data_IF_415744869932
#
_entry.id   IF_415744869932
#
_cell.length_a   1.000
_cell.length_b   1.000
_cell.length_c   1.000
_cell.angle_alpha   90.00
_cell.angle_beta   90.00
_cell.angle_gamma   90.00
#
_symmetry.space_group_name_H-M   'P 1'
#
loop_
_entity.id
_entity.type
_entity.pdbx_description
1 polymer ?
#
# COMPACT_ATOMS: atom_id res chain seq x y z
N UNK A 1 42.88 -24.54 -19.57
CA UNK A 1 42.98 -22.78 -20.52
C UNK A 1 41.73 -22.85 -21.02
N UNK A 2 40.49 -21.51 -20.55
CA UNK A 2 39.80 -21.82 -21.44
C UNK A 2 39.41 -20.74 -22.33
N UNK A 3 39.57 -21.48 -23.77
CA UNK A 3 40.14 -20.67 -24.94
C UNK A 3 38.59 -20.00 -25.40
N UNK A 4 38.55 -18.60 -25.54
CA UNK A 4 37.18 -17.68 -25.93
C UNK A 4 37.65 -17.30 -27.17
N UNK A 5 36.86 -17.69 -28.09
CA UNK A 5 37.07 -17.57 -29.84
C UNK A 5 35.89 -15.62 -30.33
N UNK A 6 37.00 -14.36 -30.58
CA UNK A 6 36.12 -13.64 -30.75
C UNK A 6 36.80 -13.23 -32.21
N UNK A 7 35.59 -13.50 -33.39
CA UNK A 7 35.51 -12.86 -34.61
C UNK A 7 36.40 -14.46 -34.88
N UNK A 8 36.53 -15.38 -34.66
CA UNK A 8 37.43 -16.87 -35.12
C UNK A 8 38.77 -16.64 -34.65
N UNK A 9 39.71 -15.50 -34.05
CA UNK A 9 40.60 -15.48 -33.42
C UNK A 9 40.34 -16.09 -31.73
N UNK A 10 41.74 -17.27 -31.76
CA UNK A 10 41.47 -17.91 -30.26
C UNK A 10 42.28 -17.15 -29.25
N UNK A 11 41.51 -16.28 -28.36
CA UNK A 11 42.12 -15.68 -26.99
C UNK A 11 43.02 -16.59 -25.89
N UNK A 12 43.99 -16.53 -25.57
CA UNK A 12 44.68 -17.16 -24.46
C UNK A 12 43.98 -16.21 -23.33
N UNK A 13 43.01 -17.12 -22.24
CA UNK A 13 42.41 -15.89 -21.10
C UNK A 13 44.12 -15.74 -20.24
N UNK A 14 44.75 -14.70 -19.91
CA UNK A 14 46.05 -14.37 -18.87
C UNK A 14 45.59 -14.68 -17.43
N UNK A 15 46.14 -14.89 -16.67
CA UNK A 15 46.20 -14.77 -15.33
C UNK A 15 46.37 -13.24 -15.02
N UNK A 16 45.34 -12.02 -14.04
CA UNK A 16 45.93 -11.61 -13.43
C UNK A 16 47.10 -10.83 -13.44
N UNK A 17 48.01 -11.13 -12.94
CA UNK A 17 49.39 -10.98 -13.23
C UNK A 17 49.84 -10.48 -14.20
N UNK A 18 49.87 -11.34 -15.32
CA UNK A 18 50.19 -11.45 -16.77
C UNK A 18 49.63 -10.00 -17.63
N UNK A 19 48.02 -9.91 -17.16
CA UNK A 19 47.29 -8.70 -17.15
C UNK A 19 48.05 -7.25 -16.99
N UNK A 20 48.08 -7.48 -15.91
CA UNK A 20 48.55 -6.64 -14.87
C UNK A 20 50.27 -5.84 -15.53
N UNK A 21 50.71 -7.19 -15.57
CA UNK A 21 52.14 -6.27 -15.74
C UNK A 21 52.22 -5.73 -17.88
N UNK A 22 51.79 -6.53 -18.45
CA UNK A 22 50.96 -5.93 -20.15
C UNK A 22 50.85 -4.53 -19.45
N UNK A 23 49.43 -4.50 -18.86
CA UNK A 23 48.88 -3.19 -18.66
C UNK A 23 49.99 -2.07 -18.55
N UNK A 24 50.96 -2.78 -17.55
CA UNK A 24 51.61 -1.89 -16.74
C UNK A 24 53.34 -0.95 -17.79
N UNK A 25 53.38 -2.68 -18.74
CA UNK A 25 53.96 -2.00 -20.06
C UNK A 25 53.93 -1.26 -21.08
N UNK A 26 52.45 -0.93 -21.31
CA UNK A 26 51.54 -0.32 -22.29
C UNK A 26 51.35 1.28 -21.66
N UNK A 27 51.96 1.48 -20.29
CA UNK A 27 52.12 2.48 -19.81
C UNK A 27 50.30 3.17 -19.19
N UNK A 28 49.60 1.87 -18.82
CA UNK A 28 48.57 2.25 -18.29
C UNK A 28 48.23 2.30 -16.73
N UNK A 29 47.82 3.11 -16.31
CA UNK A 29 47.06 2.93 -14.91
C UNK A 29 45.81 2.17 -14.74
N UNK A 30 46.00 1.32 -13.81
CA UNK A 30 44.68 0.37 -12.86
C UNK A 30 44.13 1.74 -12.01
N UNK A 31 42.58 2.18 -12.45
CA UNK A 31 42.57 2.89 -11.49
C UNK A 31 41.39 2.47 -10.78
N UNK A 32 40.73 1.69 -11.25
CA UNK A 32 40.05 0.49 -10.16
C UNK A 32 39.61 -0.92 -11.13
N UNK A 33 39.66 -2.20 -10.02
CA UNK A 33 39.73 -3.26 -10.21
C UNK A 33 38.56 -3.74 -9.32
N UNK A 34 37.45 -4.33 -10.18
CA UNK A 34 36.39 -5.38 -9.48
C UNK A 34 36.14 -6.83 -10.06
N UNK A 35 36.63 -7.78 -8.93
CA UNK A 35 36.31 -8.91 -9.23
C UNK A 35 35.27 -9.90 -8.56
N UNK A 36 34.58 -10.57 -9.40
CA UNK A 36 33.50 -11.66 -8.71
C UNK A 36 34.22 -12.88 -8.12
N UNK A 37 33.59 -13.65 -7.71
CA UNK A 37 34.01 -15.20 -6.86
C UNK A 37 33.53 -15.86 -8.18
N UNK A 38 33.78 -16.42 -9.36
CA UNK A 38 33.50 -16.35 -10.39
C UNK A 38 34.16 -16.28 -11.37
N UNK A 39 35.00 -15.77 -11.16
CA UNK A 39 37.03 -14.99 -11.53
C UNK A 39 36.58 -14.20 -13.29
N UNK A 40 35.50 -13.38 -13.04
CA UNK A 40 34.82 -12.40 -13.70
C UNK A 40 35.73 -11.14 -12.78
N UNK A 41 36.49 -10.33 -13.74
CA UNK A 41 37.20 -9.01 -13.08
C UNK A 41 36.65 -8.19 -14.90
N UNK A 42 36.84 -6.65 -13.76
CA UNK A 42 36.41 -5.52 -14.70
C UNK A 42 37.65 -4.71 -14.26
N UNK A 43 38.34 -4.05 -14.77
CA UNK A 43 39.33 -2.71 -14.79
C UNK A 43 38.80 -1.94 -15.46
N UNK A 44 38.97 -0.72 -15.05
CA UNK A 44 39.30 0.63 -15.32
C UNK A 44 40.41 1.43 -15.59
N UNK A 45 40.92 1.96 -16.33
CA UNK A 45 41.86 2.23 -16.98
C UNK A 45 42.20 3.29 -17.33
N UNK A 46 43.32 4.11 -17.40
CA UNK A 46 43.82 5.59 -18.31
C UNK A 46 45.37 5.52 -18.00
N UNK A 47 44.88 6.29 -19.27
CA UNK A 47 47.01 6.82 -19.15
C UNK A 47 46.99 7.80 -18.13
N UNK A 48 48.60 7.84 -17.52
CA UNK A 48 48.95 8.48 -16.79
C UNK A 48 48.84 10.02 -17.23
N UNK A 49 48.55 10.87 -16.34
CA UNK A 49 48.19 12.26 -16.71
C UNK A 49 49.46 12.96 -16.03
N UNK A 50 50.55 13.73 -16.87
CA UNK A 50 51.39 14.38 -16.19
C UNK A 50 50.99 15.40 -15.90
N UNK A 51 50.83 16.35 -14.57
CA UNK A 51 49.78 17.06 -14.15
C UNK A 51 51.15 18.00 -13.78
N UNK A 52 50.75 19.53 -14.64
CA UNK A 52 51.14 21.07 -14.23
C UNK A 52 51.69 21.24 -12.63
N UNK A 53 51.89 22.99 -11.97
CA UNK A 53 52.23 22.66 -10.58
C UNK A 53 50.38 22.61 -9.83
N UNK A 54 50.66 21.24 -8.73
CA UNK A 54 49.97 21.15 -7.76
C UNK A 54 49.95 22.37 -7.28
N UNK A 55 48.27 23.31 -6.78
CA UNK A 55 47.60 23.57 -5.63
C UNK A 55 47.21 23.09 -4.53
N UNK A 56 47.64 22.97 -3.02
CA UNK A 56 46.91 22.38 -2.53
C UNK A 56 46.59 23.59 -1.16
N UNK A 57 45.09 22.80 -1.34
CA UNK A 57 43.98 23.79 -0.06
C UNK A 57 43.76 23.23 0.63
N UNK A 58 44.09 23.25 2.08
CA UNK A 58 43.37 22.47 3.34
C UNK A 58 42.25 22.73 3.48
N UNK A 59 41.18 22.14 3.93
CA UNK A 59 39.59 22.56 4.11
C UNK A 59 39.31 21.52 5.13
N UNK A 60 39.95 22.65 6.38
CA UNK A 60 39.78 21.84 7.99
C UNK A 60 39.30 23.42 8.19
N UNK A 61 39.18 24.49 8.52
CA UNK A 61 38.94 25.26 9.40
C UNK A 61 37.57 25.64 9.14
N UNK A 62 37.43 25.78 10.48
CA UNK A 62 35.80 26.46 10.99
C UNK A 62 35.49 27.76 10.48
N UNK A 63 36.74 29.13 10.14
CA UNK A 63 36.37 30.35 10.13
C UNK A 63 35.94 30.49 8.26
N UNK A 64 36.02 29.01 7.36
CA UNK A 64 35.67 28.88 6.22
C UNK A 64 37.12 29.84 5.43
N UNK A 65 38.26 30.45 5.50
CA UNK A 65 39.26 30.96 5.20
C UNK A 65 39.27 30.47 3.65
N UNK A 66 39.62 29.35 3.38
CA UNK A 66 39.59 28.51 2.28
C UNK A 66 38.77 28.74 1.17
N UNK A 67 37.44 29.12 1.58
CA UNK A 67 36.27 29.39 0.04
C UNK A 67 37.07 30.51 -0.50
N UNK A 68 37.62 31.75 -0.05
CA UNK A 68 38.44 32.52 -0.33
C UNK A 68 39.57 32.66 -1.51
N UNK A 69 40.69 31.19 -0.66
CA UNK A 69 41.12 30.89 -1.38
C UNK A 69 40.91 29.91 -2.54
N UNK A 70 39.42 29.37 -2.74
CA UNK A 70 39.37 28.59 -4.17
C UNK A 70 38.89 29.97 -5.09
N UNK A 71 38.52 30.49 -4.34
CA UNK A 71 37.77 31.63 -5.67
C UNK A 71 39.08 32.61 -6.17
N UNK A 72 39.78 32.78 -5.69
CA UNK A 72 41.10 33.17 -5.94
C UNK A 72 41.96 32.10 -6.99
N UNK A 73 42.10 31.33 -6.76
CA UNK A 73 42.70 29.67 -7.74
C UNK A 73 42.01 29.71 -8.94
N UNK A 74 40.21 29.43 -8.81
CA UNK A 74 39.40 29.50 -10.04
C UNK A 74 39.28 30.45 -10.67
N UNK A 75 39.98 31.90 -10.03
CA UNK A 75 39.67 33.25 -11.42
C UNK A 75 41.21 33.14 -11.76
N UNK A 76 42.11 33.03 -11.58
CA UNK A 76 43.11 32.91 -11.95
C UNK A 76 43.30 31.89 -13.42
N UNK A 77 43.87 32.57 -14.67
CA UNK A 77 43.60 31.65 -16.01
C UNK A 77 45.25 30.77 -15.78
N UNK A 78 45.26 30.49 -14.61
CA UNK A 78 46.26 29.11 -14.65
C UNK A 78 45.92 28.09 -15.17
N UNK A 79 46.39 27.20 -15.28
CA UNK A 79 45.78 25.40 -15.59
C UNK A 79 46.56 24.96 -14.65
N UNK A 80 47.09 24.56 -13.65
CA UNK A 80 47.54 23.88 -12.69
C UNK A 80 46.24 23.40 -11.71
N UNK A 81 46.37 22.30 -11.14
CA UNK A 81 45.07 21.33 -10.68
C UNK A 81 45.38 22.04 -9.23
N UNK A 82 44.27 22.22 -8.77
CA UNK A 82 43.75 22.39 -7.64
C UNK A 82 43.61 21.10 -6.32
N UNK A 83 44.20 20.65 -5.95
CA UNK A 83 43.94 19.97 -5.12
C UNK A 83 42.99 20.26 -3.42
N UNK A 84 41.88 19.68 -2.85
CA UNK A 84 41.49 20.10 -2.14
C UNK A 84 41.58 19.33 -1.07
N UNK A 85 42.55 19.63 0.55
CA UNK A 85 42.54 18.42 1.08
C UNK A 85 41.63 18.43 2.71
N UNK A 86 40.84 17.51 3.02
CA UNK A 86 40.51 17.32 4.28
C UNK A 86 40.96 15.72 4.74
N UNK A 87 42.06 16.61 5.95
CA UNK A 87 42.50 15.24 6.82
C UNK A 87 41.92 15.16 8.11
N UNK A 88 42.07 16.43 8.80
CA UNK A 88 41.52 16.45 10.51
C UNK A 88 40.15 15.75 11.02
N UNK A 89 39.20 16.13 9.95
CA UNK A 89 37.57 15.89 9.88
C UNK A 89 36.99 15.09 9.20
N UNK A 90 36.20 14.32 10.05
CA UNK A 90 35.71 13.22 9.69
C UNK A 90 34.10 13.62 8.99
N UNK A 91 33.65 14.44 9.82
CA UNK A 91 32.68 15.31 8.72
C UNK A 91 32.63 16.37 7.88
N UNK A 92 34.05 16.24 7.16
CA UNK A 92 33.95 17.35 6.23
C UNK A 92 33.21 16.77 5.17
N UNK A 93 32.23 18.06 4.80
CA UNK A 93 31.35 18.11 3.39
C UNK A 93 31.84 18.24 2.37
N UNK A 94 33.40 18.16 2.38
CA UNK A 94 34.26 18.23 0.79
C UNK A 94 33.48 17.38 -0.59
N UNK A 95 33.03 16.36 -0.59
CA UNK A 95 32.87 15.76 -1.43
C UNK A 95 31.43 16.26 -1.69
N UNK A 96 30.67 16.73 -1.19
CA UNK A 96 29.59 17.38 -1.97
C UNK A 96 29.75 19.28 -2.20
N UNK A 97 30.48 19.68 -1.61
CA UNK A 97 31.08 20.80 -2.22
C UNK A 97 32.01 20.70 -3.45
N UNK A 98 33.21 19.52 -3.93
CA UNK A 98 33.59 19.24 -5.11
C UNK A 98 32.75 18.74 -6.10
N UNK A 99 31.69 18.03 -6.00
CA UNK A 99 30.50 18.15 -7.18
C UNK A 99 30.02 19.19 -6.65
N UNK A 100 29.69 20.36 -6.34
CA UNK A 100 29.43 21.84 -6.92
C UNK A 100 30.13 22.14 -8.09
N UNK A 101 31.63 22.36 -7.28
CA UNK A 101 33.10 22.90 -7.99
C UNK A 101 32.76 22.39 -9.41
N UNK A 102 32.68 21.81 -9.24
CA UNK A 102 32.90 20.95 -10.74
C UNK A 102 31.94 20.84 -11.87
N UNK A 103 30.87 22.06 -11.41
CA UNK A 103 29.94 22.49 -11.94
C UNK A 103 29.95 24.12 -12.71
N UNK A 104 31.10 24.55 -11.93
CA UNK A 104 31.72 25.73 -11.95
C UNK A 104 32.50 26.01 -13.29
N UNK A 105 32.64 27.61 -13.75
CA UNK A 105 33.66 27.30 -14.54
C UNK A 105 34.86 27.28 -13.94
N UNK A 106 36.26 26.41 -14.45
CA UNK A 106 37.63 26.14 -13.97
C UNK A 106 37.58 24.83 -13.19
N UNK A 107 35.92 24.55 -12.74
CA UNK A 107 35.88 23.32 -11.99
C UNK A 107 36.62 22.07 -12.27
N UNK A 108 36.82 22.06 -13.59
CA UNK A 108 37.67 20.98 -13.87
C UNK A 108 39.04 20.55 -13.48
N UNK A 109 39.31 21.52 -12.99
CA UNK A 109 40.97 21.88 -12.29
C UNK A 109 40.64 21.29 -11.15
N UNK A 110 39.82 20.97 -10.19
CA UNK A 110 39.73 20.41 -8.51
C UNK A 110 39.77 19.07 -8.64
N UNK A 111 40.50 18.62 -7.90
CA UNK A 111 40.68 17.15 -7.11
C UNK A 111 40.32 16.87 -5.70
N UNK A 112 40.28 16.33 -5.33
CA UNK A 112 39.86 16.06 -3.60
C UNK A 112 40.53 14.70 -2.79
N UNK A 113 41.20 15.22 -2.03
CA UNK A 113 41.61 14.35 -1.00
C UNK A 113 40.35 14.22 0.33
N UNK A 114 40.26 13.20 0.91
CA UNK A 114 39.17 12.82 1.77
C UNK A 114 39.55 11.96 2.95
N UNK A 115 40.12 12.31 4.00
CA UNK A 115 40.66 11.34 4.85
C UNK A 115 39.46 10.99 5.45
N UNK A 116 38.96 10.14 5.85
CA UNK A 116 37.47 9.38 6.36
C UNK A 116 37.49 8.24 6.90
N UNK A 117 38.09 7.96 8.39
CA UNK A 117 38.45 6.98 8.42
C UNK A 117 36.88 6.37 9.00
N UNK A 118 36.20 5.13 10.34
CA UNK A 118 35.61 4.98 10.58
C UNK A 118 35.98 5.05 11.90
N UNK A 119 37.22 4.19 11.89
CA UNK A 119 37.33 4.06 12.94
C UNK A 119 38.89 5.24 14.04
N UNK A 120 39.35 5.76 15.15
CA UNK A 120 40.27 5.98 15.39
C UNK A 120 41.47 5.56 15.49
N UNK A 121 42.51 5.69 15.09
CA UNK A 121 43.81 5.13 14.64
C UNK A 121 43.71 4.19 13.83
N UNK A 122 43.12 4.34 12.80
CA UNK A 122 43.26 3.80 11.37
C UNK A 122 43.82 5.20 10.47
N UNK A 123 43.98 6.23 10.55
CA UNK A 123 44.54 7.18 10.37
C UNK A 123 45.72 7.24 9.24
N UNK A 124 45.99 7.22 7.88
CA UNK A 124 47.21 7.55 7.24
C UNK A 124 48.05 8.42 7.38
N UNK A 125 49.27 8.46 7.46
CA UNK A 125 50.58 9.31 7.48
C UNK A 125 49.40 10.36 6.99
N UNK A 126 50.29 12.05 7.80
CA UNK A 126 49.71 13.19 7.62
C UNK A 126 50.03 13.47 6.02
N UNK A 127 49.25 14.46 5.77
CA UNK A 127 49.10 15.00 3.60
C UNK A 127 50.14 15.63 3.39
N UNK A 128 51.25 15.11 2.56
CA UNK A 128 52.19 15.47 2.30
C UNK A 128 52.16 15.16 0.55
N UNK A 129 52.50 16.22 -0.31
CA UNK A 129 52.96 15.57 -1.82
C UNK A 129 54.25 15.08 -1.80
N UNK A 130 54.97 15.37 -1.34
CA UNK A 130 56.07 14.64 -0.89
C UNK A 130 55.96 12.87 -0.21
N UNK A 131 55.22 12.53 0.07
CA UNK A 131 55.28 11.67 0.98
C UNK A 131 54.28 10.80 -0.14
N UNK A 132 55.32 9.57 -0.30
CA UNK A 132 55.17 8.20 -1.43
C UNK A 132 53.85 7.57 -1.22
N UNK A 133 53.45 7.93 0.02
CA UNK A 133 51.81 7.34 -0.02
C UNK A 133 50.89 7.84 -0.82
N UNK A 134 51.06 8.93 -0.88
CA UNK A 134 49.78 9.90 -2.14
C UNK A 134 50.01 9.64 -3.64
N UNK A 135 51.55 9.68 -3.56
CA UNK A 135 52.06 9.76 -5.10
C UNK A 135 50.93 8.95 -5.97
N UNK A 136 50.38 7.88 -5.68
CA UNK A 136 49.32 7.31 -6.45
C UNK A 136 48.61 8.11 -6.81
N UNK A 137 47.88 9.30 -6.38
CA UNK A 137 46.46 9.57 -6.65
C UNK A 137 46.82 10.84 -7.61
N UNK A 138 48.15 11.65 -7.57
CA UNK A 138 48.77 12.27 -8.54
C UNK A 138 48.46 11.79 -9.76
N UNK A 139 49.44 10.87 -9.87
CA UNK A 139 49.19 9.67 -11.29
C UNK A 139 47.62 9.04 -11.89
N UNK A 140 47.14 8.76 -10.74
CA UNK A 140 45.66 8.41 -11.02
C UNK A 140 44.58 9.87 -11.69
N UNK A 141 45.16 10.70 -11.29
CA UNK A 141 44.34 12.44 -11.09
C UNK A 141 42.90 12.02 -11.21
N UNK A 142 42.60 10.89 -10.26
CA UNK A 142 41.04 10.74 -9.99
C UNK A 142 40.25 12.10 -9.53
N UNK A 143 39.15 12.93 -9.55
CA UNK A 143 38.55 13.90 -9.01
C UNK A 143 38.52 13.51 -7.24
N UNK A 144 37.62 12.80 -7.34
CA UNK A 144 37.43 11.71 -5.83
C UNK A 144 38.54 10.91 -5.26
N UNK A 145 39.44 11.36 -4.03
CA UNK A 145 40.23 10.36 -3.60
C UNK A 145 40.00 10.35 -2.16
N UNK A 146 39.37 9.37 -1.69
CA UNK A 146 39.09 9.09 -0.11
C UNK A 146 39.74 7.78 0.37
N UNK A 147 40.06 8.54 1.30
CA UNK A 147 40.75 7.41 2.44
C UNK A 147 39.78 6.56 2.94
N UNK A 148 39.63 5.47 3.31
CA UNK A 148 38.97 5.04 4.14
C UNK A 148 39.16 3.57 4.79
N UNK A 149 39.50 3.37 6.10
CA UNK A 149 39.89 1.96 6.94
C UNK A 149 40.94 1.36 5.88
N UNK A 150 42.27 1.75 4.97
CA UNK A 150 43.51 1.11 4.53
C UNK A 150 42.96 0.76 3.34
N UNK A 151 41.95 1.50 2.56
CA UNK A 151 41.99 0.98 1.00
C UNK A 151 41.27 3.17 0.30
N UNK A 152 41.58 3.28 -0.64
CA UNK A 152 41.36 4.66 -1.16
C UNK A 152 40.33 4.11 -2.17
N UNK A 153 39.31 5.08 -2.27
CA UNK A 153 38.29 4.91 -3.19
C UNK A 153 37.32 6.08 -2.86
N UNK A 154 36.07 5.93 -3.80
CA UNK A 154 34.89 6.94 -4.14
C UNK A 154 33.87 6.52 -3.18
N UNK A 155 32.94 7.57 -3.03
CA UNK A 155 31.56 7.43 -2.87
C UNK A 155 30.91 6.70 -4.37
N UNK A 156 30.04 5.97 -4.51
CA UNK A 156 29.36 5.72 -5.44
C UNK A 156 28.12 5.89 -5.16
N UNK A 157 26.77 5.61 -5.84
CA UNK A 157 25.50 5.27 -5.77
C UNK A 157 25.22 4.02 -6.43
N UNK A 158 24.73 2.97 -5.27
CA UNK A 158 24.65 1.58 -6.04
C UNK A 158 22.83 1.91 -5.88
N UNK A 159 22.06 1.17 -7.24
CA UNK A 159 20.72 0.86 -7.09
C UNK A 159 20.30 0.00 -6.19
N UNK A 160 19.81 0.02 -5.04
CA UNK A 160 18.83 -0.76 -4.18
C UNK A 160 17.75 -1.51 -4.23
N UNK A 161 17.71 -2.27 -5.21
CA UNK A 161 16.71 -3.13 -5.80
C UNK A 161 15.81 -4.07 -4.30
N UNK A 162 14.69 -2.97 -4.30
CA UNK A 162 13.82 -3.51 -3.82
C UNK A 162 12.64 -4.17 -3.78
N UNK A 163 13.73 -5.70 -3.65
CA UNK A 163 12.89 -7.28 -3.40
C UNK A 163 12.41 -6.81 -2.17
N UNK A 164 11.00 -7.41 -2.54
CA UNK A 164 9.66 -7.18 -1.83
C UNK A 164 9.36 -8.72 -1.38
N UNK A 165 9.95 -9.11 -0.40
CA UNK A 165 10.01 -10.65 0.14
C UNK A 165 8.65 -10.46 0.72
N UNK A 166 8.51 -11.65 0.71
CA UNK A 166 7.12 -11.89 2.05
C UNK A 166 8.22 -11.93 3.46
N UNK A 167 7.26 -11.74 4.43
CA UNK A 167 7.91 -12.00 5.94
C UNK A 167 6.83 -12.44 6.73
N UNK A 168 7.15 -13.44 7.22
CA UNK A 168 6.26 -13.73 8.31
C UNK A 168 6.02 -13.30 9.45
N UNK A 169 5.06 -12.99 9.74
CA UNK A 169 4.35 -12.02 10.53
C UNK A 169 3.27 -12.45 11.45
N UNK A 170 3.03 -12.19 12.36
CA UNK A 170 1.83 -12.46 13.62
C UNK A 170 0.41 -11.68 12.97
N UNK A 171 0.76 -11.05 12.44
CA UNK A 171 -0.51 -9.71 12.09
C UNK A 171 -0.50 -8.97 11.38
N UNK A 172 -1.49 -9.17 10.17
CA UNK A 172 -1.34 -9.12 8.67
C UNK A 172 -3.42 -8.60 8.26
N UNK A 173 -3.03 -7.86 7.17
CA UNK A 173 -4.42 -7.28 6.92
C UNK A 173 -3.88 -7.15 5.54
N UNK A 174 -5.06 -7.61 4.52
CA UNK A 174 -5.69 -7.65 3.16
C UNK A 174 -5.65 -6.09 2.68
N UNK A 175 -4.85 -5.76 1.91
CA UNK A 175 -4.73 -4.28 1.53
C UNK A 175 -5.25 -4.23 -0.41
N UNK A 176 -6.37 -3.78 -0.23
CA UNK A 176 -5.89 -3.21 -1.73
C UNK A 176 -5.38 -1.90 -2.30
N UNK A 177 -4.13 -2.41 -3.05
CA UNK A 177 -3.52 -1.15 -3.48
C UNK A 177 -3.65 0.06 -4.46
N UNK A 178 -4.58 -0.91 -5.44
CA UNK A 178 -5.51 -0.01 -6.62
C UNK A 178 -6.88 -0.41 -6.84
N UNK A 179 -7.50 0.79 -6.06
CA UNK A 179 -9.33 0.23 -6.30
C UNK A 179 -9.53 0.42 -7.87
N UNK A 180 -10.36 -0.30 -8.04
CA UNK A 180 -10.46 -0.84 -9.71
C UNK A 180 -9.53 -2.17 -10.06
N UNK A 181 -8.65 -2.38 -9.68
CA UNK A 181 -7.98 -3.64 -9.93
C UNK A 181 -7.85 -4.52 -9.25
N UNK A 182 -8.64 -5.54 -8.77
CA UNK A 182 -8.23 -6.88 -7.94
C UNK A 182 -7.66 -7.26 -7.51
N UNK A 183 -6.79 -7.83 -8.79
CA UNK A 183 -4.99 -8.15 -8.56
C UNK A 183 -4.63 -7.47 -7.93
N UNK A 184 -4.40 -5.95 -7.38
CA UNK A 184 -3.89 -5.31 -6.28
C UNK A 184 -3.74 -5.74 -5.23
N UNK A 185 -4.42 -6.61 -4.99
CA UNK A 185 -4.96 -7.35 -2.71
C UNK A 185 -3.94 -8.03 -2.88
N UNK A 186 -2.95 -7.61 -1.81
CA UNK A 186 -1.93 -7.98 -1.25
C UNK A 186 -1.77 -8.21 0.45
N UNK A 187 -1.84 -9.04 1.50
CA UNK A 187 -1.28 -9.00 2.82
C UNK A 187 -0.30 -8.42 2.63
N UNK A 188 -0.81 -7.21 3.88
CA UNK A 188 0.60 -6.23 4.28
C UNK A 188 0.86 -6.59 5.64
N UNK A 189 1.86 -6.32 6.25
CA UNK A 189 1.71 -6.44 7.98
C UNK A 189 1.12 -5.47 8.95
N UNK A 190 0.47 -5.84 9.70
CA UNK A 190 -0.24 -4.49 10.28
C UNK A 190 0.50 -4.12 11.16
N UNK A 191 -0.02 -2.72 11.54
CA UNK A 191 1.20 -1.91 12.59
C UNK A 191 0.39 -2.44 14.02
N UNK A 192 -0.67 -2.67 14.18
CA UNK A 192 -1.22 -3.57 15.39
C UNK A 192 -0.24 -3.82 16.61
N UNK A 193 1.12 -4.39 16.61
CA UNK A 193 1.76 -4.82 17.56
C UNK A 193 2.14 -3.42 18.13
N UNK A 194 1.95 -2.46 17.30
CA UNK A 194 3.02 -0.99 17.60
C UNK A 194 1.91 0.15 18.19
N UNK A 195 0.64 -0.29 18.53
CA UNK A 195 -0.54 0.52 19.08
C UNK A 195 -0.62 0.44 20.45
N UNK A 196 -1.22 1.26 21.07
CA UNK A 196 -1.20 1.19 22.20
C UNK A 196 -2.52 1.50 22.60
N UNK A 197 -3.59 0.08 22.97
CA UNK A 197 -5.10 0.09 22.76
C UNK A 197 -5.55 0.83 24.08
N UNK A 198 -6.22 2.30 24.16
CA UNK A 198 -7.08 2.76 24.90
C UNK A 198 -7.88 2.00 25.36
N UNK A 199 -9.59 1.79 24.39
CA UNK A 199 -11.12 1.12 24.84
C UNK A 199 -11.04 -0.06 24.03
N UNK A 200 -9.90 -0.37 22.92
CA UNK A 200 -9.82 -1.42 21.82
C UNK A 200 -9.29 -2.21 22.29
N UNK A 201 -9.82 -3.48 22.35
CA UNK A 201 -9.15 -5.31 22.57
C UNK A 201 -8.77 -5.29 21.64
N UNK A 202 -7.70 -6.63 21.46
CA UNK A 202 -6.79 -7.66 20.47
C UNK A 202 -8.14 -8.60 20.30
N UNK A 203 -8.65 -9.08 19.02
CA UNK A 203 -8.90 -9.71 18.87
C UNK A 203 -8.60 -11.11 17.37
N UNK A 204 -8.05 -12.33 17.45
CA UNK A 204 -7.90 -13.07 16.63
C UNK A 204 -8.89 -13.57 15.44
N UNK A 205 -8.90 -13.17 13.99
CA UNK A 205 -10.16 -12.99 13.13
C UNK A 205 -10.04 -14.58 12.55
N UNK A 206 -11.19 -15.64 12.51
CA UNK A 206 -11.20 -16.70 11.57
C UNK A 206 -11.94 -16.57 10.67
N UNK A 207 -13.01 -15.56 10.56
CA UNK A 207 -13.93 -15.84 9.19
C UNK A 207 -13.73 -13.67 9.68
N UNK A 208 -13.43 -13.44 8.05
CA UNK A 208 -13.50 -12.29 7.88
C UNK A 208 -14.66 -11.97 6.75
N UNK A 209 -15.86 -11.07 6.42
CA UNK A 209 -17.01 -11.70 5.48
C UNK A 209 -17.22 -10.27 4.50
N UNK A 210 -17.42 -10.28 3.58
CA UNK A 210 -17.24 -9.17 2.12
C UNK A 210 -18.42 -8.62 2.20
N UNK A 211 -18.62 -7.24 1.93
CA UNK A 211 -19.88 -6.85 1.74
C UNK A 211 -20.04 -6.28 0.78
N UNK A 212 -21.63 -6.01 0.31
CA UNK A 212 -21.62 -5.43 -1.48
C UNK A 212 -20.69 -3.93 -1.42
N UNK A 213 -20.70 -3.36 -0.38
CA UNK A 213 -19.79 -2.17 -0.14
C UNK A 213 -18.04 -2.48 -0.48
N UNK A 214 -18.06 -3.40 0.02
CA UNK A 214 -16.49 -3.79 -0.10
C UNK A 214 -15.59 -4.53 -1.76
N UNK A 215 -16.89 -4.70 -2.32
CA UNK A 215 -16.81 -4.93 -3.67
C UNK A 215 -17.23 -4.03 -4.44
N UNK A 216 -17.79 -3.06 -4.16
CA UNK A 216 -18.04 -1.59 -4.77
C UNK A 216 -16.93 -1.01 -4.75
N UNK A 217 -16.24 -0.84 -3.26
CA UNK A 217 -15.28 0.09 -3.78
C UNK A 217 -13.87 -0.56 -4.39
N UNK A 218 -13.80 -1.74 -4.25
CA UNK A 218 -12.53 -2.66 -4.65
C UNK A 218 -12.65 -2.24 -5.90
N UNK A 219 -14.40 -2.32 -6.71
CA UNK A 219 -13.74 -2.17 -7.89
C UNK A 219 -13.77 -1.15 -8.19
N UNK A 220 -13.56 0.15 -7.65
CA UNK A 220 -13.80 1.35 -8.00
C UNK A 220 -15.00 2.03 -8.56
N UNK A 221 -16.25 1.17 -8.27
CA UNK A 221 -17.84 1.71 -8.60
C UNK A 221 -18.20 2.54 -7.36
N UNK A 222 -17.61 2.79 -6.34
CA UNK A 222 -17.65 3.49 -4.92
C UNK A 222 -16.59 4.46 -4.69
N UNK A 223 -16.44 5.23 -4.35
CA UNK A 223 -15.62 5.95 -3.94
C UNK A 223 -15.10 5.90 -2.64
N UNK A 224 -13.86 5.67 -2.05
CA UNK A 224 -13.13 5.48 -1.10
C UNK A 224 -13.44 6.65 -0.10
N UNK A 225 -13.66 6.43 0.90
CA UNK A 225 -14.31 7.54 2.04
C UNK A 225 -15.76 7.87 1.91
N UNK A 226 -16.64 7.66 1.23
CA UNK A 226 -18.24 7.96 1.35
C UNK A 226 -18.95 7.75 2.77
N UNK A 227 -18.25 7.24 3.58
CA UNK A 227 -18.82 7.16 4.71
C UNK A 227 -18.13 8.05 6.27
N UNK A 228 -17.01 8.93 5.58
CA UNK A 228 -16.30 9.73 6.51
C UNK A 228 -16.02 11.43 5.90
N UNK A 229 -17.21 12.14 6.84
CA UNK A 229 -16.66 13.63 6.08
C UNK A 229 -15.25 13.96 6.19
N UNK A 230 -14.18 13.17 7.09
CA UNK A 230 -13.00 13.64 7.02
C UNK A 230 -11.87 12.56 6.30
N UNK A 231 -11.70 13.36 4.92
CA UNK A 231 -10.68 12.79 4.05
C UNK A 231 -9.78 11.95 4.49
N UNK A 232 -8.83 12.48 5.41
CA UNK A 232 -8.03 12.35 6.06
C UNK A 232 -7.71 10.76 7.26
N UNK A 233 -9.04 10.56 7.21
CA UNK A 233 -8.39 8.75 7.73
C UNK A 233 -8.25 7.76 6.84
N UNK A 234 -7.13 7.19 6.93
CA UNK A 234 -6.78 5.94 6.05
C UNK A 234 -7.77 4.99 6.42
N UNK A 235 -8.23 4.52 8.07
CA UNK A 235 -9.77 4.16 7.67
C UNK A 235 -10.51 3.37 6.63
N UNK A 236 -10.92 4.51 6.09
CA UNK A 236 -12.19 5.02 5.37
C UNK A 236 -11.85 4.28 3.98
N UNK A 237 -10.27 3.70 3.77
CA UNK A 237 -10.44 2.79 2.63
C UNK A 237 -10.34 1.73 2.71
N UNK A 238 -10.82 1.09 4.28
CA UNK A 238 -10.60 -0.76 4.15
C UNK A 238 -11.74 -1.14 3.61
N UNK A 239 -11.28 -2.58 3.55
CA UNK A 239 -12.35 -3.44 2.76
C UNK A 239 -12.44 -4.40 4.19
N UNK A 240 -13.67 -4.68 4.16
CA UNK A 240 -14.29 -5.65 5.07
C UNK A 240 -14.83 -5.20 6.46
N UNK A 241 -15.49 -5.40 7.05
CA UNK A 241 -15.81 -4.63 8.24
C UNK A 241 -16.69 -5.56 9.29
N UNK A 242 -16.91 -6.78 9.03
CA UNK A 242 -17.57 -7.98 10.02
C UNK A 242 -16.48 -9.25 9.85
N UNK A 243 -16.40 -9.67 11.25
CA UNK A 243 -15.62 -11.21 11.60
C UNK A 243 -16.28 -11.81 12.64
N UNK A 244 -15.90 -12.66 12.38
CA UNK A 244 -15.78 -13.47 13.68
C UNK A 244 -14.59 -14.56 14.57
N UNK A 245 -14.17 -14.23 15.54
CA UNK A 245 -13.24 -15.11 15.86
C UNK A 245 -12.95 -15.01 17.60
N UNK A 246 -11.81 -14.96 18.06
CA UNK A 246 -11.61 -14.84 19.71
C UNK A 246 -10.90 -13.31 19.86
N UNK A 247 -11.48 -13.28 21.16
CA UNK A 247 -10.34 -12.50 22.10
C UNK A 247 -9.36 -12.82 22.55
N UNK A 248 -8.07 -12.04 22.43
CA UNK A 248 -7.08 -12.51 22.93
C UNK A 248 -6.53 -12.47 24.23
N UNK A 249 -5.98 -13.12 25.02
CA UNK A 249 -5.68 -13.49 25.93
C UNK A 249 -7.24 -14.92 26.77
N UNK A 250 -8.41 -14.31 26.52
CA UNK A 250 -9.56 -14.88 27.50
C UNK A 250 -10.12 -15.85 26.55
N UNK A 251 -9.52 -15.87 24.71
CA UNK A 251 -10.44 -16.85 23.80
C UNK A 251 -12.06 -16.89 23.74
N UNK A 252 -12.57 -15.92 24.82
CA UNK A 252 -14.22 -15.76 24.36
C UNK A 252 -14.44 -15.50 22.43
N UNK A 253 -15.43 -16.14 22.32
CA UNK A 253 -15.92 -16.45 20.82
C UNK A 253 -17.00 -14.95 20.50
N UNK A 254 -16.41 -14.56 19.84
CA UNK A 254 -17.22 -12.74 19.74
C UNK A 254 -17.91 -13.30 17.74
N UNK A 255 -18.34 -11.95 17.55
CA UNK A 255 -18.33 -11.82 16.22
C UNK A 255 -19.08 -10.11 16.55
N UNK A 256 -19.20 -9.12 15.08
CA UNK A 256 -19.08 -7.88 15.30
C UNK A 256 -18.72 -7.30 14.29
N UNK A 257 -18.95 -5.73 14.46
CA UNK A 257 -17.85 -5.02 13.36
C UNK A 257 -16.39 -4.83 13.68
N UNK A 258 -15.72 -4.45 12.99
CA UNK A 258 -14.41 -4.24 12.94
C UNK A 258 -13.77 -3.42 11.67
N UNK A 259 -12.78 -2.26 11.95
CA UNK A 259 -12.43 -1.65 11.13
C UNK A 259 -11.09 -2.08 10.71
N UNK A 260 -11.12 -2.28 8.85
CA UNK A 260 -10.18 -3.36 8.17
C UNK A 260 -10.69 -4.64 8.69
N UNK A 261 -11.55 -5.55 9.35
CA UNK A 261 -11.70 -6.81 9.99
C UNK A 261 -11.30 -7.98 8.89
N UNK A 262 -10.93 -7.53 7.08
CA UNK A 262 -9.89 -8.70 6.72
C UNK A 262 -8.79 -9.10 6.43
N UNK A 263 -8.51 -9.37 8.26
CA UNK A 263 -7.13 -9.56 8.78
C UNK A 263 -6.95 -10.51 9.71
N UNK A 264 -5.57 -10.93 9.98
CA UNK A 264 -5.56 -12.24 11.02
C UNK A 264 -5.72 -11.72 12.40
N UNK A 265 -5.80 -10.32 12.74
CA UNK A 265 -6.27 -9.47 14.13
C UNK A 265 -6.99 -8.21 13.53
N UNK A 266 -8.09 -8.22 14.80
CA UNK A 266 -8.32 -6.61 14.97
C UNK A 266 -8.37 -6.48 16.14
N UNK A 267 -8.02 -4.22 16.24
CA UNK A 267 -8.80 -3.90 17.15
C UNK A 267 -9.93 -2.98 17.15
N UNK A 268 -10.95 -3.64 18.22
CA UNK A 268 -11.96 -3.07 18.02
C UNK A 268 -12.76 -3.17 19.72
N UNK A 269 -13.61 -2.12 19.66
CA UNK A 269 -14.21 -1.42 20.87
C UNK A 269 -15.69 -2.88 21.35
N UNK A 270 -15.05 -3.36 22.37
CA UNK A 270 -16.07 -4.59 22.78
C UNK A 270 -17.50 -4.33 22.62
N UNK A 271 -17.97 -3.26 22.28
CA UNK A 271 -19.30 -2.46 22.11
C UNK A 271 -20.08 -2.50 20.63
N UNK A 272 -18.98 -2.70 19.95
CA UNK A 272 -19.63 -3.52 18.40
C UNK A 272 -19.29 -4.62 18.56
N UNK A 273 -19.60 -5.64 19.32
CA UNK A 273 -19.07 -6.86 19.47
C UNK A 273 -20.45 -7.63 20.01
N UNK A 274 -20.81 -8.73 19.48
CA UNK A 274 -21.78 -9.61 20.15
C UNK A 274 -20.84 -10.85 20.65
N UNK A 275 -21.25 -12.03 21.91
CA UNK A 275 -20.65 -12.97 22.13
C UNK A 275 -21.68 -14.11 21.03
N UNK A 276 -20.50 -15.16 20.66
CA UNK A 276 -21.08 -16.07 19.75
C UNK A 276 -21.36 -17.16 21.04
N UNK A 277 -23.12 -17.49 20.40
CA UNK A 277 -23.87 -18.41 21.29
C UNK A 277 -23.16 -19.74 20.86
N UNK A 278 -23.28 -20.74 21.94
CA UNK A 278 -22.70 -21.73 21.81
C UNK A 278 -22.99 -22.83 20.80
N UNK A 279 -24.29 -22.77 20.45
CA UNK A 279 -24.88 -23.55 19.46
C UNK A 279 -24.44 -22.79 18.01
N UNK A 280 -23.71 -22.08 17.69
CA UNK A 280 -23.37 -21.39 16.77
C UNK A 280 -21.70 -22.27 16.31
N UNK A 281 -21.25 -22.35 15.56
CA UNK A 281 -20.38 -21.76 14.71
C UNK A 281 -19.51 -20.75 14.38
N UNK A 282 -18.50 -20.49 14.18
CA UNK A 282 -17.01 -18.79 14.03
C UNK A 282 -18.21 -18.43 12.24
N UNK A 283 -17.78 -19.74 11.98
CA UNK A 283 -18.40 -19.39 10.58
C UNK A 283 -19.76 -18.44 10.03
N UNK A 284 -20.98 -19.55 11.00
CA UNK A 284 -22.06 -19.08 11.10
C UNK A 284 -22.20 -17.66 11.85
N UNK A 285 -21.39 -17.23 12.62
CA UNK A 285 -21.26 -16.00 14.04
C UNK A 285 -21.16 -14.88 12.64
N UNK A 286 -19.83 -14.88 11.65
CA UNK A 286 -19.82 -14.18 11.01
C UNK A 286 -20.54 -13.83 9.47
N UNK A 287 -21.69 -14.17 9.34
CA UNK A 287 -22.60 -13.51 8.72
C UNK A 287 -23.86 -13.07 9.18
N UNK A 288 -23.78 -13.01 10.91
CA UNK A 288 -24.93 -11.85 11.47
C UNK A 288 -24.76 -10.22 11.38
N UNK A 289 -23.42 -9.83 11.59
CA UNK A 289 -23.63 -8.82 12.54
C UNK A 289 -23.62 -7.52 11.48
N UNK A 290 -23.47 -7.38 9.78
CA UNK A 290 -23.71 -6.33 9.27
C UNK A 290 -25.09 -6.08 8.78
N UNK A 291 -25.38 -7.40 8.08
CA UNK A 291 -26.41 -7.76 7.93
C UNK A 291 -28.19 -8.03 8.86
N UNK A 292 -27.87 -8.22 9.80
CA UNK A 292 -29.05 -7.62 11.01
C UNK A 292 -28.87 -6.52 11.78
N UNK A 293 -27.46 -5.93 12.05
CA UNK A 293 -27.51 -4.54 12.47
C UNK A 293 -28.12 -3.83 11.14
N UNK A 294 -28.40 -3.79 9.94
CA UNK A 294 -28.64 -3.38 8.89
C UNK A 294 -30.65 -3.21 8.75
N UNK A 295 -30.70 -4.37 8.85
CA UNK A 295 -32.24 -4.56 9.11
C UNK A 295 -32.80 -4.25 10.83
N UNK A 296 -32.37 -4.14 11.71
CA UNK A 296 -32.61 -4.01 12.97
C UNK A 296 -32.93 -2.28 13.05
N UNK A 297 -31.46 -1.82 12.17
CA UNK A 297 -31.60 -0.11 12.03
C UNK A 297 -32.87 0.42 11.38
N UNK A 298 -32.90 -0.29 10.13
CA UNK A 298 -33.62 0.45 9.23
C UNK A 298 -35.25 -0.27 9.42
N UNK A 299 -35.48 -1.50 10.04
CA UNK A 299 -37.22 -1.11 9.85
C UNK A 299 -37.30 -1.34 11.40
N UNK A 300 -37.28 -2.10 12.54
CA UNK A 300 -37.17 -1.81 13.89
C UNK A 300 -36.80 0.00 14.11
N UNK A 301 -35.91 0.14 13.94
CA UNK A 301 -35.72 1.82 14.86
C UNK A 301 -36.22 2.99 13.93
N UNK A 302 -35.80 2.69 12.84
CA UNK A 302 -36.29 3.75 11.50
C UNK A 302 -37.87 3.84 11.20
N UNK A 303 -38.24 2.37 10.59
CA UNK A 303 -39.56 2.19 10.24
C UNK A 303 -40.58 1.61 10.94
N UNK A 304 -39.94 1.65 12.17
CA UNK A 304 -40.81 1.15 13.43
C UNK A 304 -41.67 -0.02 12.88
N UNK A 305 -41.42 -1.39 11.58
CA UNK A 305 -42.20 -2.22 11.60
C UNK A 305 -42.68 -2.61 12.68
N UNK A 306 -44.17 -3.13 12.38
CA UNK A 306 -45.27 -3.60 13.47
C UNK A 306 -45.50 -5.25 12.93
N UNK A 307 -46.67 -5.75 13.89
CA UNK A 307 -46.80 -7.08 13.24
C UNK A 307 -47.85 -6.54 12.27
N UNK A 308 -48.20 -8.05 11.60
CA UNK A 308 -49.17 -7.62 10.58
C UNK A 308 -48.95 -6.81 9.47
N UNK A 309 -47.81 -5.78 9.38
CA UNK A 309 -47.95 -4.61 8.38
C UNK A 309 -47.03 -5.73 7.46
N UNK A 310 -47.91 -4.97 6.03
CA UNK A 310 -46.98 -5.83 4.88
C UNK A 310 -46.11 -5.19 4.45
N UNK A 311 -44.61 -5.89 4.03
CA UNK A 311 -43.47 -5.30 3.62
C UNK A 311 -43.23 -5.97 2.14
N UNK A 312 -42.18 -5.00 1.16
CA UNK A 312 -41.72 -5.54 0.10
C UNK A 312 -40.06 -5.00 1.00
N UNK A 313 -39.35 -6.29 0.55
CA UNK A 313 -38.08 -6.89 0.28
C UNK A 313 -37.71 -7.13 -0.60
N UNK A 314 -36.56 -6.28 -0.97
CA UNK A 314 -35.64 -6.58 -2.62
C UNK A 314 -34.42 -7.29 -2.53
N UNK A 315 -34.18 -8.37 -3.43
CA UNK A 315 -33.24 -8.70 -3.48
C UNK A 315 -33.21 -10.47 -2.36
N UNK A 316 -34.56 -11.25 -2.05
CA UNK A 316 -34.85 -11.90 -0.87
C UNK A 316 -33.77 -12.79 -0.43
N UNK A 317 -33.34 -13.22 -1.47
CA UNK A 317 -31.60 -14.56 -1.21
C UNK A 317 -30.31 -13.81 -1.15
N UNK A 318 -30.46 -12.11 -1.27
CA UNK A 318 -29.27 -11.82 -0.13
C UNK A 318 -28.85 -11.66 1.01
N UNK A 319 -27.85 -11.19 1.46
CA UNK A 319 -27.35 -11.58 3.20
C UNK A 319 -28.57 -10.22 4.02
N UNK A 320 -28.59 -9.03 3.28
CA UNK A 320 -29.43 -8.16 4.27
C UNK A 320 -31.17 -8.57 3.65
N UNK A 321 -31.21 -9.43 2.43
CA UNK A 321 -32.66 -9.76 2.06
C UNK A 321 -33.26 -10.89 3.31
N UNK A 322 -32.48 -11.55 3.32
CA UNK A 322 -32.80 -13.10 3.97
C UNK A 322 -32.92 -12.85 6.02
N UNK A 323 -31.90 -11.84 5.95
CA UNK A 323 -32.10 -11.25 7.48
C UNK A 323 -33.41 -10.52 7.40
N UNK A 324 -34.13 -9.51 6.81
CA UNK A 324 -35.34 -8.68 6.43
C UNK A 324 -36.70 -9.94 6.36
N UNK A 325 -36.66 -10.66 5.88
CA UNK A 325 -37.59 -11.89 6.01
C UNK A 325 -37.74 -12.56 7.16
N UNK A 326 -36.24 -12.84 7.76
CA UNK A 326 -36.66 -13.41 8.99
C UNK A 326 -37.23 -12.44 10.36
N UNK A 327 -36.85 -11.24 10.39
CA UNK A 327 -37.35 -10.35 11.10
C UNK A 327 -38.78 -10.46 11.21
N UNK A 328 -39.41 -10.52 9.19
CA UNK A 328 -40.30 -9.79 9.00
C UNK A 328 -41.21 -11.22 9.53
N UNK A 329 -41.16 -12.21 9.40
CA UNK A 329 -41.43 -13.62 9.66
C UNK A 329 -41.74 -13.76 11.11
N UNK A 330 -40.78 -13.46 12.15
CA UNK A 330 -41.03 -12.93 13.25
C UNK A 330 -41.67 -12.11 13.71
N UNK A 331 -42.65 -11.16 13.66
CA UNK A 331 -43.14 -10.20 13.43
C UNK A 331 -44.45 -10.56 12.87
N UNK A 332 -44.84 -11.79 12.24
CA UNK A 332 -46.15 -11.98 11.58
C UNK A 332 -46.61 -10.83 10.79
N UNK A 333 -45.23 -10.40 9.73
CA UNK A 333 -45.81 -9.62 8.55
C UNK A 333 -46.28 -10.64 7.44
N UNK A 334 -47.15 -9.49 6.44
CA UNK A 334 -47.22 -10.23 5.10
C UNK A 334 -45.67 -9.44 4.47
N UNK A 335 -45.10 -10.56 3.87
CA UNK A 335 -43.66 -10.81 3.05
C UNK A 335 -44.21 -10.43 1.32
N UNK A 336 -43.49 -9.55 0.97
CA UNK A 336 -43.15 -9.41 -0.74
C UNK A 336 -41.63 -10.01 -0.64
N UNK A 337 -41.51 -10.10 -2.20
CA UNK A 337 -39.75 -10.27 -2.43
C UNK A 337 -39.74 -10.25 -3.41
N UNK A 338 -38.37 -9.94 -4.03
CA UNK A 338 -37.83 -10.32 -5.46
C UNK A 338 -36.53 -10.93 -5.42
N UNK A 339 -36.50 -11.29 -6.62
CA UNK A 339 -35.40 -12.49 -6.37
C UNK A 339 -34.70 -12.37 -8.65
N UNK A 340 -33.83 -12.55 -8.40
CA UNK A 340 -33.13 -12.04 -9.89
C UNK A 340 -32.96 -13.39 -10.74
N UNK A 341 -33.57 -14.80 -10.47
CA UNK A 341 -33.28 -15.99 -10.90
C UNK A 341 -34.18 -17.18 -10.20
N UNK A 342 -34.80 -17.88 -11.37
CA UNK A 342 -35.52 -19.00 -11.02
C UNK A 342 -35.21 -20.10 -10.29
N UNK A 343 -33.49 -20.01 -10.11
CA UNK A 343 -33.07 -21.37 -8.97
C UNK A 343 -33.16 -20.32 -7.15
N UNK A 344 -32.56 -18.90 -7.61
CA UNK A 344 -33.31 -17.73 -6.49
C UNK A 344 -34.28 -18.35 -5.51
N UNK A 345 -35.86 -18.18 -6.67
CA UNK A 345 -36.89 -18.25 -6.13
C UNK A 345 -37.55 -19.42 -5.74
N UNK A 346 -36.40 -20.76 -6.14
CA UNK A 346 -36.91 -22.30 -5.51
C UNK A 346 -35.89 -22.30 -4.46
N UNK A 347 -34.61 -21.80 -3.94
CA UNK A 347 -34.20 -21.60 -2.64
C UNK A 347 -34.97 -20.74 -2.07
N UNK A 348 -35.47 -19.50 -2.15
CA UNK A 348 -36.33 -18.60 -1.31
C UNK A 348 -37.08 -19.35 -0.94
N UNK A 349 -38.21 -20.22 -1.70
CA UNK A 349 -39.04 -21.37 -1.39
C UNK A 349 -38.91 -22.25 -0.56
N UNK A 350 -37.93 -22.85 -0.86
CA UNK A 350 -37.86 -23.77 0.43
C UNK A 350 -37.55 -23.55 1.59
N UNK A 351 -36.45 -21.90 1.61
CA UNK A 351 -35.92 -21.87 3.22
C UNK A 351 -37.37 -21.11 3.90
N UNK A 352 -38.03 -20.91 3.17
CA UNK A 352 -39.33 -19.53 3.69
C UNK A 352 -40.60 -20.26 3.03
N UNK A 353 -40.92 -21.23 3.38
CA UNK A 353 -42.58 -22.07 2.96
C UNK A 353 -43.54 -21.47 3.47
N UNK A 354 -43.34 -20.31 4.31
CA UNK A 354 -44.76 -19.00 4.62
C UNK A 354 -44.87 -18.08 3.78
N UNK A 355 -43.43 -17.39 2.97
CA UNK A 355 -43.70 -17.04 1.56
C UNK A 355 -44.34 -17.49 0.83
N UNK A 356 -45.62 -16.94 0.19
CA UNK A 356 -46.11 -17.62 -1.01
C UNK A 356 -45.99 -17.33 -2.62
N UNK A 357 -45.98 -18.16 -3.35
CA UNK A 357 -45.14 -18.20 -4.56
C UNK A 357 -45.48 -16.72 -5.54
N UNK A 358 -46.67 -16.41 -5.20
CA UNK A 358 -47.45 -14.95 -5.65
C UNK A 358 -46.91 -13.89 -5.26
N UNK A 359 -46.13 -14.37 -4.34
CA UNK A 359 -45.84 -12.72 -3.50
C UNK A 359 -44.11 -12.58 -3.51
N UNK A 360 -43.19 -13.39 -4.72
CA UNK A 360 -42.00 -13.55 -5.13
C UNK A 360 -42.04 -12.79 -6.66
N UNK A 361 -41.64 -11.78 -6.88
CA UNK A 361 -41.54 -10.90 -8.18
C UNK A 361 -39.60 -11.12 -8.24
N UNK A 362 -39.83 -10.46 -9.69
CA UNK A 362 -38.33 -10.63 -10.51
C UNK A 362 -37.78 -9.04 -9.58
N UNK A 363 -36.35 -9.31 -9.58
CA UNK A 363 -35.51 -8.13 -9.15
C UNK A 363 -34.95 -7.52 -10.51
N UNK A 364 -35.22 -8.25 -11.59
CA UNK A 364 -34.24 -7.48 -12.78
C UNK A 364 -34.93 -6.54 -13.77
N UNK A 365 -36.18 -6.55 -13.31
CA UNK A 365 -37.05 -5.67 -14.13
C UNK A 365 -37.89 -5.06 -12.83
N UNK A 366 -38.99 -3.90 -13.88
CA UNK A 366 -40.14 -3.46 -13.09
C UNK A 366 -41.37 -4.23 -12.77
N UNK A 367 -41.83 -5.66 -13.23
CA UNK A 367 -42.54 -6.52 -13.26
C UNK A 367 -43.32 -6.52 -11.85
N UNK A 368 -42.44 -6.18 -10.95
CA UNK A 368 -42.78 -6.50 -9.06
C UNK A 368 -43.58 -5.73 -8.99
N UNK A 369 -43.57 -4.28 -9.35
CA UNK A 369 -44.43 -3.13 -9.34
C UNK A 369 -45.85 -3.48 -9.13
N UNK A 370 -46.10 -4.26 -10.83
CA UNK A 370 -47.56 -4.70 -10.66
C UNK A 370 -48.30 -6.17 -10.01
N UNK A 371 -47.12 -6.72 -10.09
CA UNK A 371 -47.18 -7.80 -8.80
C UNK A 371 -47.33 -7.23 -7.31
N UNK A 372 -47.16 -6.09 -6.47
CA UNK A 372 -47.40 -5.98 -5.48
C UNK A 372 -49.08 -4.93 -6.16
N UNK A 373 -49.27 -4.33 -6.78
CA UNK A 373 -50.35 -3.57 -6.87
C UNK A 373 -51.61 -4.40 -7.08
N UNK A 374 -51.21 -5.65 -7.59
CA UNK A 374 -52.87 -6.65 -7.62
C UNK A 374 -52.88 -7.36 -6.72
N UNK A 375 -51.65 -7.86 -5.85
CA UNK A 375 -51.94 -8.47 -4.42
C UNK A 375 -52.24 -7.78 -2.83
N UNK A 376 -51.58 -6.48 -3.05
CA UNK A 376 -52.50 -5.20 -2.70
C UNK A 376 -54.01 -4.55 -2.75
N UNK A 377 -54.51 -4.87 -3.71
CA UNK A 377 -55.77 -4.60 -4.05
C UNK A 377 -55.49 -2.47 -4.55
N UNK A 378 -54.22 -2.10 -5.60
CA UNK A 378 -53.89 -0.95 -5.59
C UNK A 378 -52.98 -0.18 -4.67
N UNK A 379 -53.25 -0.92 -2.87
CA UNK A 379 -52.89 -0.27 -1.35
C UNK A 379 -51.76 0.17 -2.00
N UNK A 380 -50.54 -0.82 -2.40
CA UNK A 380 -49.50 -1.04 -1.85
C UNK A 380 -48.68 -1.31 -0.28
N UNK A 381 -47.42 -1.22 -0.29
CA UNK A 381 -47.30 -1.55 0.95
C UNK A 381 -46.73 -1.05 2.32
N UNK A 382 -47.10 -1.57 3.39
CA UNK A 382 -46.65 -0.26 4.40
C UNK A 382 -45.30 -0.13 4.72
N UNK A 383 -44.31 -0.97 4.10
CA UNK A 383 -42.85 -0.69 4.39
C UNK A 383 -42.07 -1.73 3.44
N UNK A 384 -41.00 -0.72 2.46
CA UNK A 384 -40.66 -1.14 1.30
C UNK A 384 -38.57 -1.21 1.89
N UNK A 385 -38.33 -2.27 1.83
CA UNK A 385 -36.56 -2.31 1.69
C UNK A 385 -36.19 -2.61 0.87
N UNK A 386 -35.80 -0.94 0.21
CA UNK A 386 -35.16 -1.16 -1.01
C UNK A 386 -33.28 -1.35 -1.51
N UNK A 387 -33.07 -2.02 -2.08
CA UNK A 387 -31.55 -1.91 -2.39
C UNK A 387 -31.00 -2.30 -4.25
N UNK A 388 -32.31 -1.94 -4.98
CA UNK A 388 -32.35 -1.62 -6.56
C UNK A 388 -32.13 -0.22 -6.94
N UNK A 389 -31.52 -0.18 -8.02
CA UNK A 389 -31.68 1.51 -8.40
C UNK A 389 -32.24 1.90 -9.61
N UNK A 390 -31.76 2.80 -10.35
CA UNK A 390 -32.36 3.28 -11.11
C UNK A 390 -34.03 3.40 -11.69
N UNK A 391 -35.35 2.85 -12.56
CA UNK A 391 -36.02 2.47 -12.58
C UNK A 391 -37.27 1.88 -12.10
N UNK A 392 -36.04 0.63 -11.61
CA UNK A 392 -36.83 -0.03 -9.91
C UNK A 392 -36.43 0.68 -9.40
N UNK A 393 -35.80 1.74 -8.57
CA UNK A 393 -35.54 2.39 -7.33
C UNK A 393 -37.15 3.34 -7.46
N UNK A 394 -37.59 3.67 -8.68
CA UNK A 394 -38.60 4.42 -8.87
C UNK A 394 -40.06 3.53 -8.84
N UNK A 395 -40.04 2.59 -9.48
CA UNK A 395 -40.81 1.49 -9.48
C UNK A 395 -40.82 0.97 -7.54
N UNK A 396 -40.30 0.60 -7.01
CA UNK A 396 -40.06 0.45 -5.80
C UNK A 396 -41.25 2.09 -4.64
N UNK A 397 -40.95 3.28 -4.82
CA UNK A 397 -41.61 3.69 -4.77
C UNK A 397 -42.71 4.36 -5.03
N UNK A 398 -43.76 3.77 -5.87
CA UNK A 398 -44.58 3.67 -6.10
C UNK A 398 -45.32 2.37 -5.52
N UNK A 399 -44.82 1.50 -4.99
CA UNK A 399 -45.52 0.66 -4.13
C UNK A 399 -45.48 0.89 -2.96
N UNK A 400 -44.93 1.93 -2.21
CA UNK A 400 -45.40 2.60 -1.30
C UNK A 400 -46.45 3.13 -0.72
N UNK A 401 -47.51 2.35 0.47
CA UNK A 401 -49.17 2.45 0.86
C UNK A 401 -48.88 3.87 1.41
N UNK A 402 -50.15 4.62 1.55
CA UNK A 402 -50.09 5.76 2.29
C UNK A 402 -49.52 5.43 4.06
N UNK A 403 -48.67 6.74 4.13
CA UNK A 403 -48.55 6.41 5.45
C UNK A 403 -47.30 4.95 5.70
N UNK A 404 -46.86 5.10 4.58
CA UNK A 404 -45.96 3.57 4.17
C UNK A 404 -44.91 4.54 4.39
N UNK A 405 -43.37 3.61 4.88
CA UNK A 405 -42.10 3.88 4.57
C UNK A 405 -41.35 3.58 3.76
N UNK A 406 -40.54 3.73 2.95
CA UNK A 406 -39.37 3.38 2.62
C UNK A 406 -38.04 3.95 2.55
N UNK A 407 -37.56 2.18 2.97
CA UNK A 407 -36.10 2.51 3.76
C UNK A 407 -34.99 2.02 2.37
N UNK A 408 -34.65 3.08 2.26
CA UNK A 408 -33.30 2.94 0.82
C UNK A 408 -31.76 2.67 1.89
N UNK A 409 -31.33 1.21 1.56
CA UNK A 409 -30.07 1.14 1.41
C UNK A 409 -29.23 0.89 0.82
N UNK A 410 -29.99 1.16 -0.72
CA UNK A 410 -28.53 1.46 -1.65
C UNK A 410 -27.98 2.77 -1.25
N UNK A 411 -26.96 2.82 -2.14
CA UNK A 411 -25.99 4.02 -2.71
C UNK A 411 -25.99 4.93 -3.64
N UNK A 412 -26.38 4.55 -4.85
CA UNK A 412 -26.28 4.35 -6.32
C UNK A 412 -26.99 5.62 -6.86
N UNK A 413 -28.44 5.55 -6.46
CA UNK A 413 -29.09 7.24 -6.60
C UNK A 413 -29.26 8.45 -5.98
N UNK A 414 -28.65 7.69 -4.67
CA UNK A 414 -28.30 8.81 -3.46
C UNK A 414 -26.97 9.74 -4.01
N UNK A 415 -25.86 8.85 -4.60
CA UNK A 415 -24.65 9.14 -5.08
C UNK A 415 -25.13 10.45 -6.54
N UNK A 416 -25.83 9.75 -7.58
CA UNK A 416 -26.03 10.38 -8.15
C UNK A 416 -26.67 11.69 -8.36
N UNK A 417 -27.30 11.86 -7.25
CA UNK A 417 -28.15 12.72 -7.02
C UNK A 417 -29.67 13.04 -7.89
N UNK A 418 -30.59 11.45 -7.77
CA UNK A 418 -31.17 10.96 -9.25
C UNK A 418 -32.29 11.97 -8.08
N UNK A 419 -33.23 12.84 -9.12
CA UNK A 419 -34.62 13.56 -9.05
C UNK A 419 -35.19 12.66 -8.28
N UNK A 420 -35.55 12.45 -6.93
CA UNK A 420 -37.25 11.89 -6.56
C UNK A 420 -38.25 12.31 -6.87
N UNK A 421 -39.09 12.09 -7.76
CA UNK A 421 -40.43 12.73 -8.24
C UNK A 421 -41.45 12.93 -6.91
N UNK A 422 -42.54 13.86 -6.37
CA UNK A 422 -42.87 14.11 -5.85
C UNK A 422 -44.62 13.04 -5.63
N UNK A 423 -44.17 12.00 -5.45
CA UNK A 423 -44.92 10.61 -5.36
C UNK A 423 -45.90 10.56 -4.27
N UNK A 424 -46.61 12.09 -4.15
CA UNK A 424 -47.48 11.95 -2.81
C UNK A 424 -48.98 13.02 -3.48
#
# INVERSE_FOLDING_TARGET
LFLSSLCGEEFQIHTQSTLEKALRDENLVILSKISDSLGSSVYLLRFPSLTEPQRILLIEDDDYKWVENIKQELSEKNSGIIWLVAEKTRMSGIVGLVKCLLREPGGERIRCIFISPTKAGNDPPPFSIENPFYAPLFTKDLVMNVWRDGAWGSFRHIQIRKVKLPRLVDHSYMKCLSFGNLSSFQWTESPIKYIEPKNERLFHVYYATLNFRDVMIATGKLPAGVLSKNIKDARDSSICFEFSGREDGTGRRVCGVGISAFATSVLTDPVSLIEVPDKWTLEEAATVPVVYSTCYYGLIMKAKLKARQSILIHSGTGGVGQAAINIALALNCEIYTTVGTEEKKKYLRRKYPQIKEENVGCSRDTSFEKMIMERTNGRGVDIVLNSLADDKFHASMRCVARNGCFVEIGKYDILMDHEIGKYF
#
